data_IF_227287239693
#
_entry.id   IF_227287239693
#
_cell.length_a   1.000
_cell.length_b   1.000
_cell.length_c   1.000
_cell.angle_alpha   90.00
_cell.angle_beta   90.00
_cell.angle_gamma   90.00
#
_symmetry.space_group_name_H-M   'P 1'
#
loop_
_entity.id
_entity.type
_entity.pdbx_description
1 polymer ?
#
# COMPACT_ATOMS: atom_id res chain seq x y z
N UNK A 1 -5.12 -12.28 -1.07
CA UNK A 1 -4.64 -12.97 -0.57
C UNK A 1 -4.69 -14.94 -1.29
N UNK A 2 -3.74 -15.79 -1.72
CA UNK A 2 -3.80 -16.97 -2.54
C UNK A 2 -4.40 -17.65 -1.86
N UNK A 3 -5.36 -18.56 -2.65
CA UNK A 3 -6.12 -19.51 -1.61
C UNK A 3 -5.63 -20.70 -1.36
N UNK A 4 -4.62 -20.92 -1.96
CA UNK A 4 -3.30 -21.94 -1.24
C UNK A 4 -2.71 -21.69 -0.20
N UNK A 5 -2.21 -20.15 -0.32
CA UNK A 5 -1.23 -19.54 1.51
C UNK A 5 -2.57 -20.23 1.84
N UNK A 6 -4.01 -19.46 2.13
CA UNK A 6 -4.92 -19.81 3.07
C UNK A 6 -5.05 -20.99 3.69
N UNK A 7 -5.14 -22.07 2.79
CA UNK A 7 -5.45 -23.68 3.10
C UNK A 7 -4.03 -24.03 4.02
N UNK A 8 -3.14 -23.89 3.70
CA UNK A 8 -1.57 -23.87 4.35
C UNK A 8 -1.77 -23.24 5.12
N UNK A 9 -2.44 -21.92 5.70
CA UNK A 9 -2.73 -21.41 7.43
C UNK A 9 -3.25 -22.46 7.93
N UNK A 10 -4.57 -22.33 7.61
CA UNK A 10 -5.37 -23.21 8.11
C UNK A 10 -4.91 -24.79 8.97
N UNK A 11 -4.24 -25.31 8.05
CA UNK A 11 -3.39 -26.65 8.37
C UNK A 11 -2.58 -26.46 9.46
N UNK A 12 -2.08 -25.04 9.65
CA UNK A 12 -1.41 -24.74 11.06
C UNK A 12 -1.96 -24.27 11.98
N UNK A 13 -3.19 -23.39 12.55
CA UNK A 13 -4.22 -23.21 12.76
C UNK A 13 -4.87 -24.06 14.10
N UNK A 14 -5.02 -25.21 13.50
CA UNK A 14 -5.56 -26.50 14.30
C UNK A 14 -5.64 -26.43 15.93
N UNK A 15 -4.87 -25.45 16.36
CA UNK A 15 -5.14 -25.48 18.30
C UNK A 15 -5.82 -24.05 18.75
N UNK A 16 -6.25 -23.60 17.63
CA UNK A 16 -7.34 -22.14 18.24
C UNK A 16 -8.49 -22.06 18.03
N UNK A 17 -9.38 -21.76 18.92
CA UNK A 17 -11.10 -21.77 19.18
C UNK A 17 -11.59 -21.22 18.45
N UNK A 18 -11.29 -20.51 17.12
CA UNK A 18 -11.50 -19.29 16.29
C UNK A 18 -11.49 -20.14 14.56
N UNK A 19 -12.27 -20.79 14.44
CA UNK A 19 -12.26 -21.12 12.72
C UNK A 19 -11.85 -20.52 12.07
N UNK A 20 -10.88 -20.36 10.45
CA UNK A 20 -10.39 -19.49 9.96
C UNK A 20 -11.42 -18.96 9.06
N UNK A 21 -11.25 -17.84 8.35
CA UNK A 21 -12.23 -17.39 7.30
C UNK A 21 -12.23 -18.74 6.01
N UNK A 22 -13.13 -18.55 5.80
CA UNK A 22 -13.53 -19.63 4.57
C UNK A 22 -14.20 -18.89 3.16
N UNK A 23 -14.21 -17.74 3.21
CA UNK A 23 -14.87 -17.06 2.41
C UNK A 23 -14.52 -15.61 2.33
N UNK A 24 -14.59 -14.91 0.91
CA UNK A 24 -14.25 -13.43 1.27
C UNK A 24 -15.25 -12.17 1.88
N UNK A 25 -16.39 -13.06 2.36
CA UNK A 25 -17.67 -12.02 3.02
C UNK A 25 -17.16 -12.27 4.52
N UNK A 26 -16.33 -13.56 4.98
CA UNK A 26 -16.01 -13.59 6.57
C UNK A 26 -14.78 -12.96 6.57
N UNK A 27 -14.03 -12.14 5.70
CA UNK A 27 -13.43 -10.96 6.15
C UNK A 27 -13.18 -9.48 6.05
N UNK A 28 -14.89 -9.50 5.93
CA UNK A 28 -15.66 -8.26 5.78
C UNK A 28 -15.90 -8.31 7.07
N UNK A 29 -15.16 -7.28 8.34
CA UNK A 29 -15.79 -6.74 9.48
C UNK A 29 -15.77 -5.22 9.52
N UNK A 30 -17.46 -5.13 9.46
CA UNK A 30 -17.79 -3.87 9.17
C UNK A 30 -17.29 -2.83 10.76
N UNK A 31 -17.38 -3.13 12.03
CA UNK A 31 -16.66 -2.60 12.96
C UNK A 31 -15.27 -2.12 12.51
N UNK A 32 -13.96 -2.85 12.08
CA UNK A 32 -12.82 -2.62 11.81
C UNK A 32 -12.82 -1.77 10.41
N UNK A 33 -13.79 -1.59 10.04
CA UNK A 33 -14.04 -0.61 8.63
C UNK A 33 -14.49 0.76 9.31
N UNK A 34 -14.81 0.68 10.35
CA UNK A 34 -15.66 1.98 10.35
C UNK A 34 -14.20 2.61 11.57
N UNK A 35 -13.59 1.81 12.23
CA UNK A 35 -12.52 2.13 13.03
C UNK A 35 -11.36 2.51 12.01
N UNK A 36 -11.44 2.10 10.85
CA UNK A 36 -10.29 2.59 9.59
C UNK A 36 -10.88 4.03 9.35
N UNK A 37 -11.82 3.72 8.74
CA UNK A 37 -12.53 5.21 8.04
C UNK A 37 -12.61 6.16 9.22
N UNK A 38 -12.17 6.43 10.67
CA UNK A 38 -11.93 7.02 11.95
C UNK A 38 -10.23 7.53 11.85
N UNK A 39 -9.36 6.25 11.57
CA UNK A 39 -8.25 6.36 11.74
C UNK A 39 -7.54 7.05 10.11
N UNK A 40 -8.47 7.08 9.13
CA UNK A 40 -7.94 8.06 7.65
C UNK A 40 -8.52 9.26 7.78
N UNK A 41 -9.85 9.51 8.74
CA UNK A 41 -9.74 11.05 9.25
C UNK A 41 -11.17 11.38 9.32
N UNK A 42 -11.29 13.18 9.93
CA UNK A 42 -12.49 13.69 10.14
C UNK A 42 -13.65 13.54 8.77
N UNK A 43 -14.29 12.71 9.43
CA UNK A 43 -15.70 13.26 8.07
C UNK A 43 -15.33 11.84 6.81
N UNK A 44 -14.28 11.26 7.29
CA UNK A 44 -14.38 10.25 6.59
C UNK A 44 -15.16 8.91 7.13
N UNK A 45 -16.33 7.66 6.22
CA UNK A 45 -17.64 7.47 6.96
C UNK A 45 -17.57 6.07 5.40
N UNK A 46 -17.42 4.87 6.07
CA UNK A 46 -17.58 3.30 5.79
C UNK A 46 -18.63 3.54 5.22
N UNK A 47 -18.94 3.30 3.91
CA UNK A 47 -20.16 3.37 2.90
C UNK A 47 -20.12 1.47 2.66
N UNK A 48 -19.59 0.90 2.12
CA UNK A 48 -19.93 -0.55 2.07
C UNK A 48 -18.91 -1.14 1.95
N UNK A 49 -18.94 -2.53 1.87
CA UNK A 49 -17.24 -3.58 1.16
C UNK A 49 -18.48 -4.57 0.04
N UNK A 50 -18.01 -4.88 -1.02
CA UNK A 50 -17.88 -5.63 -1.59
C UNK A 50 -16.97 -7.49 -1.98
N UNK A 51 -17.26 -8.08 -1.65
CA UNK A 51 -16.13 -9.74 -1.62
C UNK A 51 -15.99 -9.57 -3.09
N UNK A 52 -14.85 -9.83 -3.44
CA UNK A 52 -14.02 -10.33 -4.52
C UNK A 52 -14.50 -11.98 -4.60
N UNK A 53 -14.77 -11.86 -6.15
CA UNK A 53 -15.61 -13.23 -6.43
C UNK A 53 -14.49 -14.37 -6.48
N UNK A 54 -15.12 -15.34 -5.83
CA UNK A 54 -13.93 -16.82 -5.73
C UNK A 54 -13.46 -17.41 -6.82
N UNK A 55 -14.07 -16.77 -8.02
CA UNK A 55 -13.89 -17.22 -9.23
C UNK A 55 -12.33 -17.06 -9.94
N UNK A 56 -11.85 -15.85 -8.98
CA UNK A 56 -10.42 -15.12 -8.89
C UNK A 56 -9.48 -15.94 -8.57
N UNK A 57 -9.69 -16.84 -7.82
CA UNK A 57 -8.41 -17.86 -7.01
C UNK A 57 -8.09 -17.08 -6.03
N UNK A 58 -8.52 -15.82 -5.62
CA UNK A 58 -8.03 -15.09 -4.41
C UNK A 58 -9.35 -14.59 -3.09
N UNK A 59 -9.30 -14.98 -2.21
CA UNK A 59 -9.96 -14.32 -1.22
C UNK A 59 -9.59 -12.41 -0.43
N UNK A 60 -10.81 -11.35 -1.22
CA UNK A 60 -10.61 -10.36 -0.20
C UNK A 60 -12.01 -9.58 -0.49
N UNK A 61 -11.83 -8.19 -0.56
CA UNK A 61 -12.85 -7.54 -0.47
C UNK A 61 -12.57 -6.03 -0.53
N UNK A 62 -13.45 -5.42 -1.34
CA UNK A 62 -13.33 -3.95 -2.24
C UNK A 62 -14.24 -2.77 -0.81
N UNK A 63 -13.58 -2.19 0.22
CA UNK A 63 -14.10 -1.08 0.68
C UNK A 63 -14.62 0.36 0.03
N UNK A 64 -15.32 0.84 0.34
CA UNK A 64 -15.81 2.19 -0.29
C UNK A 64 -16.11 2.92 0.67
N UNK A 65 -15.31 3.83 0.94
CA UNK A 65 -15.29 4.98 1.84
C UNK A 65 -15.76 5.98 1.13
N UNK A 66 -16.77 6.88 1.85
CA UNK A 66 -16.59 8.47 1.72
C UNK A 66 -16.14 9.36 2.35
N UNK A 67 -16.06 10.56 2.06
CA UNK A 67 -15.55 11.69 3.01
C UNK A 67 -15.88 13.35 2.42
N UNK A 68 -16.23 14.03 3.33
CA UNK A 68 -16.83 15.23 3.37
C UNK A 68 -15.93 16.74 2.78
N UNK A 69 -14.92 16.51 3.36
CA UNK A 69 -13.45 16.94 2.88
C UNK A 69 -12.00 16.40 2.63
N UNK A 70 -12.12 16.24 1.50
CA UNK A 70 -10.46 15.35 1.26
C UNK A 70 -9.22 15.60 1.97
N UNK A 71 -9.63 17.52 2.03
CA UNK A 71 -8.18 17.80 2.51
C UNK A 71 -8.16 17.43 4.49
N UNK A 72 -9.19 16.34 5.29
CA UNK A 72 -9.02 15.56 6.27
C UNK A 72 -8.68 14.27 5.91
N UNK A 73 -8.87 14.01 4.85
CA UNK A 73 -7.72 12.44 4.34
C UNK A 73 -6.33 12.24 4.66
N UNK A 74 -6.35 11.66 5.37
CA UNK A 74 -4.80 10.88 5.44
C UNK A 74 -4.89 9.13 4.93
N UNK A 75 -4.35 8.69 4.02
CA UNK A 75 -4.24 7.26 3.38
C UNK A 75 -2.63 6.90 4.28
N UNK A 76 -2.62 5.96 4.76
CA UNK A 76 -1.30 5.53 5.07
C UNK A 76 -1.47 4.33 4.24
N UNK A 77 -0.74 4.32 3.00
CA UNK A 77 -0.69 2.78 2.17
C UNK A 77 -0.06 1.67 3.01
N UNK A 78 0.41 1.23 4.92
CA UNK A 78 0.16 0.12 5.38
C UNK A 78 -0.64 0.14 6.31
N UNK A 79 -1.64 1.02 6.47
CA UNK A 79 -3.05 1.01 7.13
C UNK A 79 -3.71 -0.08 6.82
N UNK A 80 -3.85 -1.31 7.22
CA UNK A 80 -4.44 -2.51 6.88
C UNK A 80 -3.88 -3.88 6.32
N UNK A 81 -2.69 -4.18 5.94
CA UNK A 81 -1.64 -4.77 6.12
C UNK A 81 -1.81 -5.74 7.72
N UNK A 82 -1.78 -6.86 7.69
CA UNK A 82 -2.02 -7.76 8.97
C UNK A 82 -0.54 -7.92 9.53
N UNK A 83 -0.61 -6.63 10.19
CA UNK A 83 0.62 -7.12 11.30
C UNK A 83 0.06 -6.46 13.17
N UNK A 84 0.39 -7.28 13.60
CA UNK A 84 0.31 -7.94 15.15
C UNK A 84 0.87 -6.16 16.27
N UNK A 85 0.98 -5.22 15.44
CA UNK A 85 1.69 -4.07 16.03
C UNK A 85 0.51 -2.70 15.79
N UNK A 86 0.11 -1.75 16.84
CA UNK A 86 -0.54 -1.00 16.22
C UNK A 86 0.79 -0.16 15.73
N UNK A 87 1.28 -0.06 14.78
CA UNK A 87 2.24 1.02 14.14
C UNK A 87 1.79 2.28 14.56
N UNK A 88 2.08 3.06 15.12
CA UNK A 88 1.71 4.78 15.18
C UNK A 88 1.59 5.70 13.98
N UNK A 89 0.20 5.94 14.26
CA UNK A 89 -0.27 6.93 12.51
C UNK A 89 1.20 7.95 12.24
N UNK A 90 2.38 7.62 13.06
CA UNK A 90 3.56 8.51 11.94
C UNK A 90 4.34 7.71 11.12
N UNK A 91 3.69 6.42 10.52
CA UNK A 91 4.11 5.96 9.32
C UNK A 91 4.09 6.92 7.85
N UNK A 92 4.11 6.31 6.91
CA UNK A 92 4.28 6.70 5.75
C UNK A 92 3.14 7.23 5.48
N UNK A 93 2.30 8.30 4.70
CA UNK A 93 1.11 8.87 4.81
C UNK A 93 1.02 9.81 3.00
N UNK A 94 -0.17 9.74 2.91
CA UNK A 94 -0.47 10.00 1.57
C UNK A 94 -1.51 10.87 2.36
N UNK A 95 -1.17 12.51 2.37
CA UNK A 95 -2.17 13.60 2.52
C UNK A 95 -2.15 14.41 1.39
N UNK A 96 -3.77 14.83 1.47
CA UNK A 96 -4.16 16.42 0.64
C UNK A 96 -4.46 17.51 1.37
N UNK A 97 -4.11 18.80 0.09
CA UNK A 97 -4.98 20.29 -0.01
C UNK A 97 -5.78 20.43 -0.62
N UNK A 98 -6.67 20.81 -1.02
CA UNK A 98 -7.86 21.11 -1.65
C UNK A 98 -8.02 23.23 -1.86
N UNK A 99 -7.92 23.48 -2.95
CA UNK A 99 -7.99 24.99 -3.19
C UNK A 99 -9.03 24.92 -4.15
N UNK A 100 -10.25 25.64 -3.27
CA UNK A 100 -11.00 25.93 -4.38
C UNK A 100 -11.24 27.32 -5.15
N UNK A 101 -10.00 28.45 -4.38
CA UNK A 101 -9.98 29.84 -5.56
C UNK A 101 -9.87 29.47 -6.67
N UNK A 102 -10.27 30.25 -7.41
CA UNK A 102 -9.94 30.27 -9.01
C UNK A 102 -10.54 29.02 -9.80
N UNK A 103 -9.04 28.41 -10.39
CA UNK A 103 -9.03 26.83 -10.80
C UNK A 103 -9.00 25.91 -9.53
N UNK A 104 -9.96 25.24 -9.55
CA UNK A 104 -9.69 24.08 -8.10
C UNK A 104 -8.22 23.19 -8.54
N UNK A 105 -7.42 23.05 -7.77
CA UNK A 105 -5.78 22.66 -7.10
C UNK A 105 -6.17 21.44 -6.27
N UNK A 106 -5.82 20.68 -6.28
CA UNK A 106 -5.09 19.04 -5.77
C UNK A 106 -3.75 19.46 -5.28
N UNK A 107 -3.01 19.76 -3.87
CA UNK A 107 -1.82 19.04 -3.56
C UNK A 107 -2.18 17.86 -2.81
N UNK A 108 -1.06 17.07 -3.14
CA UNK A 108 -0.83 15.96 -2.53
C UNK A 108 0.47 15.52 -2.24
N UNK A 109 0.17 15.58 -0.58
CA UNK A 109 1.37 15.62 0.29
C UNK A 109 1.96 13.93 -0.07
N UNK A 110 3.11 13.96 -0.03
CA UNK A 110 3.50 12.13 0.32
C UNK A 110 4.91 11.91 1.29
N UNK A 111 4.52 11.65 2.51
CA UNK A 111 5.00 11.28 3.42
C UNK A 111 5.79 10.16 3.52
N UNK A 112 6.85 10.30 2.61
CA UNK A 112 8.12 9.04 2.80
C UNK A 112 8.69 9.04 4.01
N UNK A 113 7.88 8.13 5.19
CA UNK A 113 9.49 7.71 6.06
C UNK A 113 10.52 7.76 5.75
N UNK A 114 11.70 8.29 5.37
CA UNK A 114 12.69 8.36 5.58
C UNK A 114 13.65 9.20 6.38
N UNK A 115 14.29 9.12 7.27
CA UNK A 115 15.24 10.00 8.28
C UNK A 115 14.39 9.81 9.79
N UNK A 116 13.85 8.98 10.35
CA UNK A 116 13.78 9.10 11.42
C UNK A 116 14.89 7.75 12.29
N UNK A 117 15.98 7.96 12.88
CA UNK A 117 16.76 7.53 13.08
C UNK A 117 17.06 7.03 14.33
N UNK A 118 15.34 6.76 14.72
CA UNK A 118 15.65 6.17 16.45
C UNK A 118 13.82 5.05 16.07
N UNK A 119 14.07 4.25 15.80
CA UNK A 119 13.59 3.13 15.48
C UNK A 119 14.54 1.59 14.99
N UNK A 120 15.38 1.51 15.74
CA UNK A 120 16.37 0.07 15.42
C UNK A 120 15.79 -0.47 16.54
N UNK A 121 14.93 -1.32 16.30
CA UNK A 121 14.51 -2.41 16.39
C UNK A 121 15.63 -2.97 16.01
N UNK A 122 16.08 -4.42 17.05
CA UNK A 122 17.15 -4.78 16.72
C UNK A 122 17.01 -6.33 16.03
N UNK A 123 16.61 -5.81 14.27
CA UNK A 123 17.03 -6.95 13.65
C UNK A 123 18.38 -6.50 13.35
N UNK A 124 19.23 -7.51 14.01
CA UNK A 124 20.79 -8.06 14.17
C UNK A 124 20.87 -7.96 12.80
N UNK A 125 22.62 -6.66 12.56
CA UNK A 125 22.44 -6.77 11.31
C UNK A 125 23.28 -7.78 10.35
N UNK A 126 21.81 -8.58 9.44
CA UNK A 126 21.72 -9.74 9.00
C UNK A 126 22.64 -9.40 8.35
N UNK A 127 23.89 -10.79 8.19
CA UNK A 127 25.26 -10.94 7.47
C UNK A 127 24.32 -10.84 5.75
N UNK A 128 24.26 -10.45 4.29
CA UNK A 128 24.48 -10.72 3.48
C UNK A 128 23.53 -11.65 3.13
N UNK A 129 24.29 -12.56 3.77
CA UNK A 129 24.05 -14.55 3.39
C UNK A 129 22.73 -14.99 4.34
N UNK A 130 22.73 -14.24 5.22
CA UNK A 130 21.37 -14.72 5.98
C UNK A 130 20.59 -14.12 5.78
N UNK A 131 20.08 -12.88 5.39
CA UNK A 131 19.47 -11.84 4.32
C UNK A 131 18.86 -13.04 3.14
N UNK A 132 20.19 -12.87 2.47
CA UNK A 132 19.61 -13.95 1.31
C UNK A 132 19.00 -15.37 1.53
N UNK A 133 19.38 -16.23 2.51
CA UNK A 133 18.85 -17.33 2.89
C UNK A 133 17.42 -17.18 3.19
N UNK A 134 17.37 -15.70 4.28
CA UNK A 134 15.59 -15.51 4.78
C UNK A 134 14.94 -14.99 3.37
N UNK A 135 15.67 -14.28 2.55
CA UNK A 135 14.70 -13.93 0.93
C UNK A 135 14.41 -15.14 0.38
N UNK A 136 15.58 -16.13 0.12
CA UNK A 136 15.00 -17.30 -0.78
C UNK A 136 13.82 -18.35 -0.03
N UNK A 137 13.86 -17.87 1.59
CA UNK A 137 12.60 -18.73 2.30
C UNK A 137 11.06 -18.05 1.64
N UNK A 138 11.39 -16.93 2.01
CA UNK A 138 10.13 -15.38 1.61
C UNK A 138 9.46 -15.49 -0.09
N UNK A 139 10.38 -15.85 -0.77
CA UNK A 139 10.41 -15.65 -2.12
C UNK A 139 9.05 -16.56 -2.91
N UNK A 140 8.47 -17.61 -2.03
CA UNK A 140 7.25 -18.74 -2.58
C UNK A 140 5.94 -17.52 -2.06
N UNK A 141 6.35 -16.93 -0.64
CA UNK A 141 5.06 -16.27 -0.42
C UNK A 141 4.94 -14.49 -0.81
N UNK A 142 6.13 -14.01 -1.36
CA UNK A 142 6.11 -12.56 -1.98
C UNK A 142 5.20 -12.72 -3.36
N UNK A 143 5.37 -14.09 -4.13
CA UNK A 143 4.85 -14.21 -5.20
C UNK A 143 3.19 -13.69 -5.05
N UNK A 144 3.12 -13.06 -5.67
CA UNK A 144 1.83 -12.57 -6.19
C UNK A 144 0.83 -11.13 -5.64
N UNK A 145 2.21 -10.84 -4.60
CA UNK A 145 1.80 -9.61 -3.79
C UNK A 145 1.93 -8.30 -4.46
N UNK A 146 0.81 -7.47 -4.67
CA UNK A 146 0.83 -5.99 -5.09
C UNK A 146 -0.31 -4.97 -4.35
N UNK A 147 0.88 -3.96 -4.54
CA UNK A 147 0.02 -2.97 -3.61
C UNK A 147 0.06 -1.47 -4.88
N UNK A 148 -1.63 -0.60 -4.75
CA UNK A 148 -0.86 0.40 -5.43
C UNK A 148 -1.67 1.60 -4.75
N UNK A 149 -1.66 2.80 -5.12
CA UNK A 149 -2.37 3.83 -4.21
C UNK A 149 -2.10 5.22 -5.67
N UNK A 150 -3.71 5.30 -6.08
CA UNK A 150 -3.83 6.16 -7.25
C UNK A 150 -5.00 7.05 -6.92
N UNK A 151 -4.65 8.60 -7.51
CA UNK A 151 -5.86 9.60 -7.20
C UNK A 151 -6.57 9.56 -8.63
N UNK A 152 -7.55 9.32 -8.69
CA UNK A 152 -8.54 9.38 -10.01
C UNK A 152 -9.46 10.79 -9.99
N UNK A 153 -9.09 11.51 -10.74
CA UNK A 153 -9.85 12.95 -10.85
C UNK A 153 -11.10 12.87 -12.01
N UNK A 154 -12.45 12.75 -11.44
CA UNK A 154 -13.49 12.35 -12.56
C UNK A 154 -13.47 13.92 -12.85
N UNK A 155 -13.15 14.79 -13.23
CA UNK A 155 -13.41 16.05 -13.56
C UNK A 155 -12.15 16.12 -14.93
N UNK A 156 -11.30 15.36 -14.93
CA UNK A 156 -10.30 15.15 -15.71
C UNK A 156 -8.99 16.23 -15.41
N UNK A 157 -8.10 15.88 -15.51
CA UNK A 157 -6.72 16.68 -15.26
C UNK A 157 -6.36 17.69 -16.53
N UNK A 158 -6.52 18.87 -15.68
CA UNK A 158 -5.60 20.10 -16.85
C UNK A 158 -4.44 20.15 -16.94
N UNK A 159 -3.81 20.20 -16.16
CA UNK A 159 -2.44 20.33 -15.59
C UNK A 159 -1.75 19.44 -14.44
N UNK A 160 -0.51 18.72 -14.42
CA UNK A 160 0.02 18.03 -13.00
C UNK A 160 1.51 17.95 -13.09
N UNK A 161 1.87 18.21 -11.99
CA UNK A 161 3.76 18.02 -12.43
C UNK A 161 3.61 16.34 -11.78
N UNK A 162 2.80 15.83 -11.67
CA UNK A 162 3.12 14.02 -11.37
C UNK A 162 4.18 13.42 -12.53
N UNK A 163 4.93 12.60 -11.92
CA UNK A 163 5.59 11.40 -12.89
C UNK A 163 4.92 10.44 -13.50
N UNK A 164 3.64 9.66 -12.75
CA UNK A 164 3.12 9.21 -13.63
C UNK A 164 1.63 9.10 -13.33
N UNK A 165 1.19 9.48 -14.43
CA UNK A 165 -0.14 9.85 -14.72
C UNK A 165 -0.58 9.22 -16.22
N UNK A 166 -1.82 8.10 -15.94
CA UNK A 166 -2.44 7.82 -17.11
C UNK A 166 -3.81 8.74 -17.34
N UNK A 167 -4.34 9.24 -18.37
CA UNK A 167 -5.88 9.78 -18.57
C UNK A 167 -5.90 10.97 -17.51
N UNK A 168 -6.72 10.37 -16.41
CA UNK A 168 -7.27 11.45 -15.80
C UNK A 168 -6.92 11.10 -14.02
N UNK A 169 -5.60 10.08 -13.96
CA UNK A 169 -5.23 9.23 -13.04
C UNK A 169 -3.78 9.44 -12.64
N UNK A 170 -3.41 9.91 -11.30
CA UNK A 170 -2.07 10.09 -10.97
C UNK A 170 -1.80 8.77 -10.12
N UNK A 171 -0.77 8.13 -10.10
CA UNK A 171 -0.23 7.10 -9.65
C UNK A 171 0.66 7.70 -8.50
N UNK A 172 0.42 7.03 -7.42
CA UNK A 172 1.51 7.56 -6.39
C UNK A 172 2.49 6.27 -6.16
N UNK A 173 2.29 4.80 -6.29
CA UNK A 173 2.90 4.13 -6.18
C UNK A 173 2.12 2.63 -6.41
N UNK A 174 3.00 2.32 -7.05
CA UNK A 174 2.56 0.77 -7.93
C UNK A 174 3.77 -0.33 -7.62
N UNK A 175 3.18 -1.04 -6.65
CA UNK A 175 4.54 -1.68 -6.71
C UNK A 175 3.68 -3.22 -6.66
N UNK A 176 4.86 -4.11 -7.39
CA UNK A 176 4.35 -5.43 -7.99
C UNK A 176 5.70 -6.08 -7.89
N UNK A 177 5.32 -7.18 -6.66
CA UNK A 177 6.44 -7.57 -6.21
C UNK A 177 7.20 -9.27 -7.24
N UNK A 178 5.87 -9.34 -7.90
CA UNK A 178 6.69 -10.78 -9.18
C UNK A 178 7.70 -9.91 -9.99
N UNK A 179 7.03 -8.34 -10.32
CA UNK A 179 8.22 -7.78 -11.37
C UNK A 179 9.47 -7.45 -10.58
N UNK A 180 9.49 -8.09 -9.53
CA UNK A 180 11.00 -7.47 -8.51
C UNK A 180 11.85 -8.86 -8.33
N UNK A 181 10.80 -10.24 -7.94
CA UNK A 181 11.79 -11.28 -7.90
C UNK A 181 11.67 -11.64 -9.18
N UNK A 182 11.24 -11.59 -10.21
CA UNK A 182 11.80 -12.05 -11.57
C UNK A 182 13.14 -10.79 -12.35
N UNK A 183 13.76 -10.40 -11.05
CA UNK A 183 14.82 -9.44 -11.32
C UNK A 183 15.91 -9.88 -9.98
N UNK A 184 16.69 -10.75 -9.87
CA UNK A 184 17.46 -11.38 -8.77
C UNK A 184 18.21 -10.26 -8.40
N UNK A 185 18.86 -9.37 -9.32
CA UNK A 185 19.75 -8.13 -8.60
C UNK A 185 18.87 -7.42 -8.12
N UNK A 186 17.82 -6.67 -8.28
CA UNK A 186 16.93 -5.90 -7.52
C UNK A 186 15.91 -6.27 -6.69
N UNK A 187 15.65 -7.69 -6.50
CA UNK A 187 15.28 -8.26 -5.19
C UNK A 187 16.25 -8.67 -4.47
N UNK A 188 17.29 -8.54 -4.45
CA UNK A 188 18.58 -8.34 -3.83
C UNK A 188 18.85 -6.96 -3.13
N UNK A 189 18.59 -5.98 -3.66
CA UNK A 189 18.78 -4.73 -3.55
C UNK A 189 17.47 -4.15 -2.83
N UNK A 190 15.98 -4.17 -2.84
CA UNK A 190 14.91 -4.15 -2.17
C UNK A 190 15.30 -5.11 -1.14
N UNK A 191 15.64 -5.99 -0.79
CA UNK A 191 15.63 -6.96 1.02
C UNK A 191 16.99 -6.56 1.43
N UNK A 192 17.96 -5.87 0.73
CA UNK A 192 18.98 -5.72 1.56
C UNK A 192 19.31 -4.39 1.82
N UNK A 193 18.12 -3.49 1.60
CA UNK A 193 17.92 -1.69 1.72
C UNK A 193 16.27 -1.63 2.51
N UNK A 194 17.24 -0.72 3.37
CA UNK A 194 15.54 -0.63 4.62
C UNK A 194 15.07 0.57 3.91
N UNK A 195 15.35 0.97 3.11
CA UNK A 195 14.30 2.02 2.23
C UNK A 195 14.01 1.67 0.12
N UNK A 196 12.74 1.67 -0.24
CA UNK A 196 13.07 1.30 -1.40
C UNK A 196 12.98 2.77 -2.29
N UNK A 197 13.41 4.18 -1.29
CA UNK A 197 12.84 5.72 -2.03
C UNK A 197 15.00 5.96 -2.31
N UNK A 198 15.42 4.97 -1.84
CA UNK A 198 17.18 5.27 -2.47
C UNK A 198 16.88 5.36 -4.07
N UNK A 199 17.19 6.61 -4.66
CA UNK A 199 17.42 6.93 -6.05
C UNK A 199 17.96 5.75 -7.05
N UNK A 200 18.65 5.28 -6.24
CA UNK A 200 19.40 4.05 -7.44
C UNK A 200 18.26 3.27 -6.90
N UNK A 201 17.63 2.75 -5.78
CA UNK A 201 16.29 1.39 -6.08
C UNK A 201 15.42 2.00 -7.18
N UNK A 202 14.82 3.25 -6.90
CA UNK A 202 13.68 3.70 -7.41
C UNK A 202 13.96 3.57 -9.24
N UNK A 203 15.25 4.25 -10.11
CA UNK A 203 15.73 3.86 -10.56
C UNK A 203 15.27 2.45 -11.09
N UNK A 204 15.60 1.82 -10.97
CA UNK A 204 16.13 0.29 -11.23
C UNK A 204 14.18 -0.27 -10.73
N UNK A 205 13.65 0.05 -9.79
CA UNK A 205 12.35 -0.48 -9.90
C UNK A 205 11.50 0.22 -11.28
N UNK A 206 11.67 1.11 -11.01
CA UNK A 206 10.83 2.35 -12.60
C UNK A 206 11.46 1.81 -13.89
N UNK A 207 12.52 1.21 -14.21
CA UNK A 207 13.08 0.02 -14.96
C UNK A 207 12.61 -1.51 -15.05
N UNK A 208 12.01 -1.92 -13.85
CA UNK A 208 11.34 -3.07 -13.82
C UNK A 208 9.52 -2.84 -14.40
N UNK A 209 9.16 -1.59 -14.02
CA UNK A 209 7.94 -1.26 -14.26
C UNK A 209 6.86 -0.73 -12.95
N UNK A 210 7.83 -0.62 -11.95
CA UNK A 210 7.37 -0.44 -10.55
C UNK A 210 7.23 1.36 -10.36
N UNK A 211 6.65 1.92 -9.88
CA UNK A 211 5.95 3.10 -10.17
C UNK A 211 6.17 3.58 -8.70
N UNK A 212 6.88 4.58 -8.28
CA UNK A 212 7.24 5.52 -7.16
C UNK A 212 7.08 6.86 -7.07
N UNK A 213 5.76 7.45 -6.96
CA UNK A 213 6.32 9.01 -7.16
C UNK A 213 7.51 9.73 -6.06
N UNK A 214 8.27 10.23 -7.11
CA UNK A 214 9.56 10.95 -5.84
C UNK A 214 9.36 12.02 -5.29
N UNK A 215 8.37 12.83 -5.86
CA UNK A 215 8.35 14.02 -5.13
C UNK A 215 7.72 13.45 -3.87
N UNK A 216 8.01 14.47 -2.83
CA UNK A 216 7.23 14.36 -1.48
C UNK A 216 6.18 15.31 -1.37
N UNK A 217 5.45 16.17 -2.69
CA UNK A 217 4.88 17.20 -3.00
C UNK A 217 4.16 16.59 -4.46
N UNK A 218 2.91 16.98 -4.88
CA UNK A 218 2.34 16.57 -6.21
C UNK A 218 0.93 17.66 -5.82
N UNK A 219 1.32 17.87 -7.39
CA UNK A 219 -0.04 19.53 -7.38
C UNK A 219 -0.76 18.99 -8.69
N UNK A 220 -2.28 19.11 -8.94
CA UNK A 220 -3.15 18.25 -10.29
C UNK A 220 -4.29 20.01 -10.04
N UNK A 221 -4.03 20.72 -11.47
CA UNK A 221 -5.04 21.58 -11.39
C UNK A 221 -6.31 20.95 -12.30
N UNK A 222 -7.22 21.07 -11.97
CA UNK A 222 -9.03 20.31 -12.32
C UNK A 222 -8.82 21.33 -13.59
N UNK A 223 -9.97 20.36 -14.96
CA UNK A 223 -10.56 21.22 -15.90
C UNK A 223 -11.04 22.46 -15.76
#
# INVERSE_FOLDING_TARGET
MDKSMMEMMQSFSEDGDDAPPSSSEDLIDPEGMRELASAMGEGVRFVSATPVSDSSGSMGYTALFEYDDISRVRINPMLGAPTDEEESADGDAVTFGFDRAGRPRLTISIQQSGEDEDESDEYDEQSPEEAAMMASMMKPFLGGMAFSVAVKIDSGIHSTDASYVDGDTVTIMDFQMDKILDNEKLFSKVVASSSVSEKDIQKDLAAAGVCIEAKETVTVDFR
#
